data_IF_337441683226
#
_entry.id   IF_337441683226
#
_cell.length_a   1.000
_cell.length_b   1.000
_cell.length_c   1.000
_cell.angle_alpha   90.00
_cell.angle_beta   90.00
_cell.angle_gamma   90.00
#
_symmetry.space_group_name_H-M   'P 1'
#
loop_
_entity.id
_entity.type
_entity.pdbx_description
1 polymer ?
#
# COMPACT_ATOMS: atom_id res chain seq x y z
N UNK A 1 -3.41 -15.27 10.01
CA UNK A 1 -2.34 -13.94 10.00
C UNK A 1 -2.61 -13.64 8.93
N UNK A 2 -3.16 -12.84 7.76
CA UNK A 2 -2.81 -12.40 6.92
C UNK A 2 -1.69 -11.30 6.86
N UNK A 3 -1.20 -11.54 5.77
CA UNK A 3 0.55 -10.55 5.11
C UNK A 3 -0.60 -9.29 4.63
N UNK A 4 -0.22 -8.21 5.06
CA UNK A 4 -0.69 -6.97 4.41
C UNK A 4 -0.36 -7.03 2.72
N UNK A 5 -1.13 -6.55 1.97
CA UNK A 5 -0.80 -7.18 0.58
C UNK A 5 -0.18 -5.56 -0.16
N UNK A 6 0.92 -5.34 -0.69
CA UNK A 6 1.27 -4.20 -1.17
C UNK A 6 0.10 -3.44 -2.49
N UNK A 7 0.05 -2.58 -2.13
CA UNK A 7 -1.30 -2.14 -3.73
C UNK A 7 -0.90 -0.80 -4.13
N UNK A 8 -0.59 -0.59 -5.36
CA UNK A 8 -0.57 0.85 -5.49
C UNK A 8 -1.55 1.85 -5.77
N UNK A 9 -1.82 2.78 -5.36
CA UNK A 9 -2.50 3.95 -5.36
C UNK A 9 -2.60 4.40 -6.99
N UNK A 10 -4.00 4.17 -7.54
CA UNK A 10 -4.52 4.94 -8.96
C UNK A 10 -5.39 5.79 -8.25
N UNK A 11 -6.22 6.31 -7.64
CA UNK A 11 -7.25 7.43 -7.90
C UNK A 11 -7.36 7.89 -6.34
N UNK A 12 -7.60 8.73 -5.60
CA UNK A 12 -8.23 9.23 -3.83
C UNK A 12 -8.82 10.07 -4.08
N UNK A 13 -9.63 9.91 -3.43
CA UNK A 13 -11.19 10.81 -3.33
C UNK A 13 -12.09 10.38 -2.17
N UNK A 14 -12.29 11.64 -1.72
CA UNK A 14 -13.07 11.78 -0.21
C UNK A 14 -12.68 10.84 0.72
N UNK A 15 -11.06 10.49 1.20
CA UNK A 15 -10.55 9.76 2.58
C UNK A 15 -10.40 8.32 1.71
N UNK A 16 -11.27 7.87 0.61
CA UNK A 16 -10.77 6.66 -0.08
C UNK A 16 -9.98 7.13 -1.20
N UNK A 17 -9.29 5.73 -0.55
CA UNK A 17 -8.33 5.52 -2.34
C UNK A 17 -9.05 4.22 -3.23
N UNK A 18 -8.59 4.47 -4.82
CA UNK A 18 -8.77 3.52 -5.34
C UNK A 18 -7.39 2.57 -5.52
N UNK A 19 -7.37 1.41 -5.07
CA UNK A 19 -5.61 0.65 -5.12
C UNK A 19 -5.76 -0.48 -6.25
N UNK A 20 -4.89 -0.30 -7.14
CA UNK A 20 -4.47 -2.01 -7.59
C UNK A 20 -3.65 -2.54 -6.83
N UNK A 21 -4.08 -4.01 -6.37
CA UNK A 21 -3.60 -4.92 -6.08
C UNK A 21 -3.34 -6.20 -6.74
N UNK A 22 -2.28 -6.28 -7.54
CA UNK A 22 -2.08 -7.46 -8.53
C UNK A 22 -2.94 -7.62 -9.60
N UNK A 23 -3.39 -5.94 -10.20
CA UNK A 23 -3.75 -5.95 -11.63
C UNK A 23 -5.81 -5.90 -11.10
N UNK A 24 -6.43 -6.09 -9.77
CA UNK A 24 -7.98 -5.90 -9.26
C UNK A 24 -7.56 -4.60 -8.66
N UNK A 25 -8.52 -3.46 -9.29
CA UNK A 25 -8.74 -2.85 -8.36
C UNK A 25 -9.82 -2.50 -7.49
N UNK A 26 -9.45 -2.23 -6.04
CA UNK A 26 -10.17 -2.38 -4.78
C UNK A 26 -10.67 -1.30 -4.54
N UNK A 27 -11.35 -0.27 -3.74
CA UNK A 27 -11.57 0.81 -2.88
C UNK A 27 -10.82 0.49 -1.37
N UNK A 28 -10.18 0.87 -0.80
CA UNK A 28 -9.89 1.10 0.50
C UNK A 28 -10.53 2.34 1.14
N UNK A 29 -10.16 2.43 2.79
CA UNK A 29 -10.15 3.83 3.02
C UNK A 29 -8.53 4.03 3.21
N UNK A 30 -8.22 5.45 3.18
CA UNK A 30 -7.47 6.09 3.33
C UNK A 30 -6.90 7.13 4.55
N UNK A 31 -7.81 6.97 5.28
CA UNK A 31 -8.34 7.89 6.63
C UNK A 31 -6.64 7.80 7.47
N UNK A 32 -6.09 6.81 7.43
CA UNK A 32 -5.05 6.48 8.86
C UNK A 32 -3.68 6.85 7.53
N UNK A 33 -3.39 7.23 6.45
CA UNK A 33 -2.27 7.32 5.74
C UNK A 33 -2.33 8.70 5.60
N UNK A 34 -1.86 9.70 5.82
CA UNK A 34 -1.98 10.84 5.62
C UNK A 34 -0.82 11.68 3.94
N UNK A 35 -1.46 12.17 3.30
CA UNK A 35 -0.71 12.91 2.25
C UNK A 35 -0.63 11.68 0.97
N UNK A 36 -1.47 10.94 1.39
CA UNK A 36 -1.28 9.83 0.35
C UNK A 36 -1.51 10.29 -1.30
N UNK A 37 -0.97 9.99 -1.77
CA UNK A 37 -0.78 10.82 -3.44
C UNK A 37 -0.96 9.45 -4.50
N UNK A 38 -2.05 9.47 -6.00
CA UNK A 38 -1.78 8.69 -6.41
C UNK A 38 -0.42 8.51 -7.07
N UNK A 39 -0.03 7.20 -7.54
CA UNK A 39 1.37 7.08 -7.53
C UNK A 39 1.64 6.06 -6.57
N UNK A 40 1.56 6.31 -5.48
CA UNK A 40 2.36 5.71 -4.13
C UNK A 40 2.06 4.29 -4.10
N UNK A 41 2.81 3.22 -3.10
CA UNK A 41 2.48 2.31 -2.66
C UNK A 41 1.50 2.12 -1.09
N UNK A 42 0.75 1.32 -1.04
CA UNK A 42 0.24 1.33 0.34
C UNK A 42 -0.09 0.33 0.61
N UNK A 43 0.34 -0.43 1.67
CA UNK A 43 -0.01 -1.44 2.76
C UNK A 43 -1.63 -2.26 2.59
N UNK A 44 -2.46 -2.51 2.36
CA UNK A 44 -3.51 -2.75 2.42
C UNK A 44 -3.81 -4.28 3.85
N UNK A 45 -4.58 -3.84 4.18
CA UNK A 45 -5.22 -4.89 5.36
C UNK A 45 -6.67 -4.50 5.89
N UNK A 46 -7.48 -5.91 5.87
CA UNK A 46 -8.94 -5.72 5.90
C UNK A 46 -9.68 -4.58 5.39
N UNK A 47 -9.55 -4.16 4.53
CA UNK A 47 -9.87 -3.16 3.46
C UNK A 47 -9.55 -1.96 3.72
N UNK A 48 -8.06 -1.44 4.58
CA UNK A 48 -8.10 -0.29 5.52
C UNK A 48 -6.48 -0.01 4.10
N UNK A 49 -5.80 1.02 4.13
CA UNK A 49 -4.86 1.65 4.08
C UNK A 49 -3.97 1.61 5.06
N UNK A 50 -2.85 0.80 5.56
CA UNK A 50 -2.42 1.08 7.30
C UNK A 50 -0.68 2.25 7.13
N UNK A 51 -0.83 1.64 5.59
CA UNK A 51 0.97 2.19 5.73
C UNK A 51 1.12 2.83 4.41
N UNK A 52 2.03 3.95 4.00
CA UNK A 52 2.61 3.96 2.85
C UNK A 52 3.67 3.16 2.68
N UNK A 53 4.07 2.54 1.69
CA UNK A 53 5.34 1.91 1.46
C UNK A 53 6.03 3.56 0.63
N UNK A 54 7.35 3.75 1.62
CA UNK A 54 7.90 4.58 0.95
C UNK A 54 9.04 4.02 -0.23
N UNK A 55 9.40 4.76 -0.92
CA UNK A 55 10.75 4.55 -2.02
C UNK A 55 11.85 3.98 -1.67
N UNK A 56 12.14 4.22 -0.35
CA UNK A 56 13.21 3.88 0.50
C UNK A 56 13.11 2.50 1.12
N UNK A 57 12.01 2.51 1.58
CA UNK A 57 11.51 0.93 2.12
C UNK A 57 11.22 -0.06 1.44
N UNK A 58 10.95 0.48 0.07
CA UNK A 58 10.81 -0.76 -1.09
C UNK A 58 11.82 -1.27 -1.08
N UNK A 59 13.09 -1.07 -1.12
CA UNK A 59 14.36 -1.12 -1.28
C UNK A 59 15.03 -2.16 0.13
N UNK A 60 14.63 -1.19 0.86
CA UNK A 60 14.57 -1.66 2.71
C UNK A 60 14.16 -3.17 2.50
N UNK A 61 12.59 -3.31 2.11
CA UNK A 61 11.52 -4.53 2.82
C UNK A 61 12.72 -5.64 1.77
N UNK A 62 13.18 -5.64 0.73
CA UNK A 62 13.55 -6.35 -0.27
C UNK A 62 14.82 -6.87 0.04
N UNK A 63 15.59 -5.76 0.48
CA UNK A 63 17.01 -6.39 1.05
C UNK A 63 16.81 -6.79 2.13
N UNK A 64 15.86 -7.18 3.41
CA UNK A 64 15.59 -7.39 4.80
C UNK A 64 15.23 -8.93 4.11
N UNK A 65 14.13 -9.29 3.19
CA UNK A 65 14.01 -10.28 2.74
C UNK A 65 15.12 -11.78 2.00
N UNK A 66 16.02 -11.01 0.94
CA UNK A 66 16.85 -11.39 0.97
C UNK A 66 18.06 -11.64 1.63
N UNK A 67 18.29 -11.31 2.84
CA UNK A 67 19.02 -11.66 4.40
C UNK A 67 18.70 -12.98 4.99
N UNK A 68 17.04 -13.31 4.96
CA UNK A 68 16.70 -14.74 5.50
C UNK A 68 17.60 -16.48 4.94
N UNK A 69 18.30 -16.45 3.97
CA UNK A 69 19.38 -17.95 3.39
C UNK A 69 20.57 -17.90 3.82
#
# INVERSE_FOLDING_TARGET
MCVGLPAKVAEIKDGMAVVDASGVKRTVSAELVENLVPGDYVMVHAGVAIARIGSDDAEEADQVMAGIN
#
